data_IF_197918896745
#
_entry.id   IF_197918896745
#
_cell.length_a   1.000
_cell.length_b   1.000
_cell.length_c   1.000
_cell.angle_alpha   90.00
_cell.angle_beta   90.00
_cell.angle_gamma   90.00
#
_symmetry.space_group_name_H-M   'P 1'
#
loop_
_entity.id
_entity.type
_entity.pdbx_description
1 polymer ?
#
# COMPACT_ATOMS: atom_id res chain seq x y z
N UNK A 1 57.01 12.17 6.82
CA UNK A 1 56.98 11.35 6.94
C UNK A 1 54.89 10.90 7.95
N UNK A 2 54.43 11.82 8.51
CA UNK A 2 52.87 11.66 8.85
C UNK A 2 52.34 13.27 8.17
N UNK A 3 52.78 13.79 7.42
CA UNK A 3 51.67 14.36 6.73
C UNK A 3 51.37 14.33 5.48
N UNK A 4 51.96 12.94 4.74
CA UNK A 4 51.62 12.62 3.71
C UNK A 4 50.54 11.92 3.60
N UNK A 5 50.14 11.33 4.62
CA UNK A 5 49.16 9.83 4.71
C UNK A 5 47.71 10.53 5.07
N UNK A 6 47.38 11.81 5.65
CA UNK A 6 46.51 12.59 6.02
C UNK A 6 45.93 13.35 4.97
N UNK A 7 46.58 13.60 4.13
CA UNK A 7 46.18 14.49 2.41
C UNK A 7 45.83 13.01 1.44
N UNK A 8 46.38 11.92 1.51
CA UNK A 8 45.84 10.80 0.62
C UNK A 8 44.33 10.07 1.03
N UNK A 9 44.12 10.67 2.36
CA UNK A 9 42.96 10.27 3.62
C UNK A 9 41.60 10.99 2.45
N UNK A 10 42.00 12.25 3.07
CA UNK A 10 41.03 13.83 2.62
C UNK A 10 40.60 13.53 1.25
N UNK A 11 41.58 13.68 0.21
CA UNK A 11 41.54 13.62 -1.22
C UNK A 11 40.41 12.26 -1.86
N UNK A 12 40.55 11.22 -0.94
CA UNK A 12 39.76 9.85 -1.62
C UNK A 12 38.56 9.97 -0.71
N UNK A 13 37.77 10.73 0.23
CA UNK A 13 36.90 11.18 0.13
C UNK A 13 36.03 12.09 -0.43
N UNK A 14 37.01 13.32 -0.97
CA UNK A 14 36.42 14.28 -2.32
C UNK A 14 35.69 13.13 -3.59
N UNK A 15 36.74 11.98 -3.87
CA UNK A 15 36.41 11.35 -5.00
C UNK A 15 35.18 10.27 -5.08
N UNK A 16 34.79 9.80 -3.88
CA UNK A 16 33.84 8.49 -4.09
C UNK A 16 32.53 9.65 -3.57
N UNK A 17 32.17 10.43 -3.82
CA UNK A 17 30.91 11.55 -3.78
C UNK A 17 29.82 11.46 -4.96
N UNK A 18 29.83 11.03 -6.30
CA UNK A 18 28.77 11.08 -7.24
C UNK A 18 28.72 10.05 -7.86
N UNK A 19 28.88 8.93 -7.94
CA UNK A 19 28.90 7.88 -9.01
C UNK A 19 28.46 6.32 -8.40
N UNK A 20 27.60 6.43 -6.95
CA UNK A 20 26.69 4.91 -6.42
C UNK A 20 25.59 5.64 -6.05
N UNK A 21 25.10 6.96 -6.08
CA UNK A 21 23.63 7.21 -4.94
C UNK A 21 22.86 7.38 -5.98
N UNK A 22 22.56 6.09 -7.06
CA UNK A 22 21.48 6.12 -7.96
C UNK A 22 20.55 4.36 -7.83
N UNK A 23 21.40 3.75 -6.68
CA UNK A 23 20.79 2.56 -6.22
C UNK A 23 20.60 2.14 -4.83
N UNK A 24 20.58 2.82 -4.39
CA UNK A 24 20.05 2.98 -2.60
C UNK A 24 18.68 2.73 -2.76
N UNK A 25 18.36 1.84 -2.14
CA UNK A 25 16.99 1.17 -1.85
C UNK A 25 15.81 2.29 -1.90
N UNK A 26 14.51 2.39 -2.33
CA UNK A 26 13.31 3.26 -2.16
C UNK A 26 13.10 2.39 -1.17
N UNK A 27 13.78 2.99 0.09
CA UNK A 27 12.90 2.70 1.62
C UNK A 27 11.02 2.71 1.15
N UNK A 28 10.38 1.20 1.18
CA UNK A 28 9.06 1.14 0.79
C UNK A 28 8.30 1.99 1.56
N UNK A 29 8.19 3.33 1.47
CA UNK A 29 7.49 4.19 2.61
C UNK A 29 6.09 3.42 2.73
N UNK A 30 5.63 3.96 3.80
CA UNK A 30 4.07 3.81 4.11
C UNK A 30 3.09 5.13 3.38
N UNK A 31 3.00 5.20 2.17
CA UNK A 31 2.21 5.87 1.72
C UNK A 31 1.24 5.39 0.93
N UNK A 32 0.04 5.79 0.35
CA UNK A 32 -1.11 5.77 -0.22
C UNK A 32 -0.17 5.85 -1.03
N UNK A 33 -0.33 4.90 -2.43
CA UNK A 33 -0.51 4.31 -3.78
C UNK A 33 -1.65 4.30 -4.71
N UNK A 34 -1.04 4.83 -6.18
CA UNK A 34 -2.27 4.41 -7.02
C UNK A 34 -1.99 3.49 -7.53
N UNK A 35 -2.60 2.85 -8.64
CA UNK A 35 -2.91 1.63 -9.76
C UNK A 35 -1.72 1.83 -10.48
N UNK A 36 -0.70 2.94 -10.67
CA UNK A 36 0.33 2.92 -11.26
C UNK A 36 1.73 3.05 -10.13
N UNK A 37 1.59 2.78 -8.76
CA UNK A 37 2.55 2.54 -7.84
C UNK A 37 2.93 3.66 -7.49
N UNK A 38 2.24 4.79 -7.89
CA UNK A 38 2.97 6.65 -7.59
C UNK A 38 1.91 6.63 -6.71
N UNK A 39 3.04 7.45 -5.26
CA UNK A 39 2.28 8.23 -4.17
C UNK A 39 1.22 9.20 -4.57
N UNK A 40 0.38 8.88 -4.05
CA UNK A 40 -0.92 10.04 -3.56
C UNK A 40 -1.15 10.30 -2.41
N UNK A 41 -1.57 11.47 -2.01
CA UNK A 41 -2.39 11.92 -0.78
C UNK A 41 -3.51 10.99 -0.22
N UNK A 42 -4.46 11.22 -1.33
CA UNK A 42 -5.26 9.67 -1.06
C UNK A 42 -5.86 9.30 -2.30
N UNK A 43 -6.72 8.05 -1.55
CA UNK A 43 -7.61 7.71 -2.71
C UNK A 43 -8.67 7.14 -2.46
N UNK A 44 -9.96 6.75 -3.13
CA UNK A 44 -11.12 6.19 -2.91
C UNK A 44 -11.02 5.00 -3.14
N UNK A 45 -11.71 3.68 -3.23
CA UNK A 45 -11.97 2.36 -3.80
C UNK A 45 -13.62 2.23 -3.82
N UNK A 46 -14.33 2.25 -4.44
CA UNK A 46 -15.18 1.49 -5.15
C UNK A 46 -15.34 0.28 -5.43
N UNK A 47 -15.82 -0.59 -4.77
CA UNK A 47 -15.83 -2.25 -5.41
C UNK A 47 -17.32 -2.49 -5.75
N UNK A 48 -17.14 -2.68 -7.06
CA UNK A 48 -18.35 -3.12 -7.52
C UNK A 48 -18.92 -4.59 -7.11
N UNK A 49 -20.24 -4.73 -7.06
CA UNK A 49 -21.01 -6.12 -7.39
C UNK A 49 -20.74 -6.99 -8.83
N UNK A 50 -21.42 -7.83 -8.20
CA UNK A 50 -21.62 -9.10 -9.23
C UNK A 50 -22.11 -8.57 -10.29
N UNK A 51 -22.13 -8.78 -11.40
CA UNK A 51 -23.00 -8.25 -12.66
C UNK A 51 -22.64 -9.01 -13.68
N UNK A 52 -23.61 -10.41 -13.83
CA UNK A 52 -22.76 -11.59 -14.88
C UNK A 52 -23.51 -11.52 -16.42
N UNK A 53 -23.51 -9.92 -16.72
CA UNK A 53 -24.42 -9.69 -18.14
C UNK A 53 -23.25 -8.42 -18.57
N UNK A 54 -22.30 -7.86 -17.44
CA UNK A 54 -20.84 -7.45 -17.82
C UNK A 54 -20.33 -8.09 -18.57
N UNK A 55 -19.82 -7.62 -20.00
CA UNK A 55 -18.53 -7.66 -20.81
C UNK A 55 -17.09 -7.59 -19.82
N UNK A 56 -17.01 -6.89 -19.42
CA UNK A 56 -15.91 -6.27 -17.99
C UNK A 56 -15.47 -7.64 -17.23
N UNK A 57 -14.62 -8.49 -17.26
CA UNK A 57 -14.58 -10.21 -16.50
C UNK A 57 -14.46 -9.58 -15.46
N UNK A 58 -13.60 -8.16 -14.59
CA UNK A 58 -13.42 -7.95 -12.83
C UNK A 58 -14.74 -7.98 -12.66
N UNK A 59 -15.64 -7.39 -13.15
CA UNK A 59 -16.94 -6.40 -12.92
C UNK A 59 -17.74 -7.56 -13.03
N UNK A 60 -17.79 -9.13 -13.78
CA UNK A 60 -18.34 -10.18 -14.63
C UNK A 60 -17.98 -11.04 -13.13
N UNK A 61 -16.94 -11.21 -12.65
CA UNK A 61 -17.18 -12.01 -11.64
C UNK A 61 -16.79 -10.82 -10.38
N UNK A 62 -17.86 -10.07 -9.92
CA UNK A 62 -17.66 -9.26 -8.59
C UNK A 62 -16.31 -9.16 -8.06
N UNK A 63 -14.97 -8.59 -8.56
CA UNK A 63 -13.45 -8.30 -8.59
C UNK A 63 -13.43 -6.91 -8.81
N UNK A 64 -14.02 -5.97 -9.84
CA UNK A 64 -14.03 -4.78 -10.27
C UNK A 64 -14.02 -3.85 -9.27
N UNK A 65 -13.42 -2.37 -9.57
CA UNK A 65 -13.88 -1.65 -8.64
C UNK A 65 -13.41 -0.29 -9.32
N UNK A 66 -14.04 0.51 -9.23
CA UNK A 66 -13.85 2.10 -9.60
C UNK A 66 -12.64 3.01 -8.24
N UNK A 67 -12.42 3.82 -9.04
CA UNK A 67 -11.14 4.90 -8.39
C UNK A 67 -11.01 6.47 -8.14
N UNK A 68 -10.83 6.78 -7.13
CA UNK A 68 -10.41 8.62 -7.37
C UNK A 68 -9.51 8.31 -6.59
N UNK A 69 -8.29 9.27 -7.13
CA UNK A 69 -7.06 9.35 -6.31
C UNK A 69 -6.77 11.04 -6.41
N UNK A 70 -5.84 11.22 -5.12
CA UNK A 70 -5.37 12.78 -5.65
C UNK A 70 -4.24 13.85 -6.99
N UNK A 71 -4.07 12.62 -7.57
CA UNK A 71 -3.52 12.59 -9.03
C UNK A 71 -4.37 13.15 -9.63
N UNK A 72 -5.73 12.92 -10.17
CA UNK A 72 -6.71 12.96 -11.34
C UNK A 72 -7.54 14.22 -10.79
N UNK A 73 -8.88 15.02 -11.63
CA UNK A 73 -9.52 15.89 -11.61
C UNK A 73 -10.76 14.89 -10.04
N UNK A 74 -11.10 15.54 -9.12
CA UNK A 74 -11.27 15.31 -8.14
C UNK A 74 -13.35 14.60 -8.39
N UNK A 75 -13.94 14.35 -9.54
CA UNK A 75 -15.15 14.21 -10.38
C UNK A 75 -14.94 12.92 -11.07
N UNK A 76 -13.63 12.62 -11.46
CA UNK A 76 -13.56 11.54 -12.82
C UNK A 76 -13.13 10.19 -12.21
N UNK A 77 -14.07 9.36 -11.89
CA UNK A 77 -13.81 7.83 -11.51
C UNK A 77 -13.31 7.50 -12.38
N UNK A 78 -12.41 6.81 -12.28
CA UNK A 78 -11.89 5.77 -13.19
C UNK A 78 -11.78 3.98 -12.79
N UNK A 79 -12.56 3.66 -13.75
CA UNK A 79 -12.23 1.76 -14.10
C UNK A 79 -10.66 1.20 -13.48
N UNK A 80 -10.89 0.69 -12.67
CA UNK A 80 -9.26 -0.33 -12.58
C UNK A 80 -9.18 -1.18 -13.24
N UNK A 81 -8.11 -1.32 -14.06
CA UNK A 81 -7.77 -2.54 -15.31
C UNK A 81 -7.58 -3.76 -14.25
N UNK A 82 -7.06 -3.64 -13.11
CA UNK A 82 -6.48 -4.69 -12.01
C UNK A 82 -8.11 -5.01 -11.54
N UNK A 83 -7.96 -6.40 -11.28
CA UNK A 83 -9.06 -6.93 -10.11
C UNK A 83 -8.45 -6.50 -8.52
N UNK A 84 -9.63 -6.50 -7.51
CA UNK A 84 -9.07 -6.03 -6.51
C UNK A 84 -8.63 -7.10 -5.51
N UNK A 85 -8.34 -8.30 -6.50
CA UNK A 85 -7.78 -8.99 -5.55
C UNK A 85 -6.24 -9.28 -5.97
N UNK A 86 -6.05 -8.80 -6.87
CA UNK A 86 -4.64 -8.90 -7.12
C UNK A 86 -3.64 -8.27 -6.48
N UNK A 87 -2.75 -8.35 -6.70
CA UNK A 87 -1.25 -7.53 -6.08
C UNK A 87 -0.75 -6.09 -6.82
N UNK A 88 -1.18 -5.71 -8.23
CA UNK A 88 -1.84 -4.88 -8.69
C UNK A 88 -2.64 -4.00 -8.03
N UNK A 89 -3.93 -4.36 -7.52
CA UNK A 89 -4.86 -3.47 -6.75
C UNK A 89 -3.91 -2.24 -5.73
N UNK A 90 -4.94 -0.81 -5.70
CA UNK A 90 -4.34 0.27 -5.46
C UNK A 90 -4.33 -0.50 -4.10
N UNK A 91 -5.04 -1.26 -3.39
CA UNK A 91 -5.15 -1.32 -2.00
C UNK A 91 -3.90 -2.28 -1.37
N UNK A 92 -3.48 -3.34 -2.47
CA UNK A 92 -2.65 -4.15 -2.20
C UNK A 92 -1.00 -3.61 -2.08
N UNK A 93 -1.17 -3.00 -3.05
CA UNK A 93 0.03 -1.64 -3.52
C UNK A 93 0.40 -0.73 -2.00
N UNK A 94 -0.83 -0.04 -1.31
CA UNK A 94 -0.80 0.50 -0.52
C UNK A 94 -0.53 -0.21 0.44
N UNK A 95 -1.15 -1.15 1.16
CA UNK A 95 -0.20 -2.57 2.05
C UNK A 95 0.74 -3.11 1.95
N UNK A 96 1.26 -2.66 0.98
CA UNK A 96 2.89 -4.06 0.53
C UNK A 96 3.85 -3.42 2.07
N UNK A 97 4.35 -2.37 2.32
CA UNK A 97 4.06 -2.18 3.39
C UNK A 97 4.53 -2.50 4.48
N UNK A 98 3.56 -3.47 4.97
CA UNK A 98 2.78 -3.98 5.73
C UNK A 98 3.27 -5.49 5.78
N UNK A 99 3.56 -6.26 4.69
CA UNK A 99 3.79 -7.28 3.70
C UNK A 99 5.63 -7.47 4.21
N UNK A 100 5.94 -6.55 3.53
CA UNK A 100 7.13 -6.13 3.19
C UNK A 100 8.37 -6.13 4.60
N UNK A 101 7.35 -5.50 5.62
CA UNK A 101 8.43 -5.64 6.67
C UNK A 101 9.07 -3.90 6.57
N UNK A 102 8.23 -3.06 6.08
CA UNK A 102 9.04 -2.23 5.78
C UNK A 102 8.21 -0.81 7.01
N UNK A 103 7.27 -1.24 7.10
CA UNK A 103 6.57 -0.47 8.26
C UNK A 103 7.14 -0.33 9.59
N UNK A 104 7.05 0.72 10.23
CA UNK A 104 7.85 0.73 11.82
C UNK A 104 7.20 0.09 12.41
N UNK A 105 5.05 0.46 12.52
CA UNK A 105 4.45 0.76 13.32
C UNK A 105 3.57 0.71 12.67
N UNK A 106 2.36 -0.17 13.43
CA UNK A 106 0.63 -0.71 12.51
C UNK A 106 -0.18 -0.46 13.51
N UNK A 107 -1.33 -0.55 13.02
CA UNK A 107 -2.55 -1.02 14.20
C UNK A 107 -3.72 -1.36 13.42
N UNK A 108 -4.11 -2.50 13.62
CA UNK A 108 -5.30 -3.20 12.77
C UNK A 108 -6.12 -3.28 13.93
N UNK A 109 -7.46 -2.84 13.23
CA UNK A 109 -8.84 -2.97 13.69
C UNK A 109 -9.79 -3.30 12.83
N UNK A 110 -10.65 -3.94 13.35
CA UNK A 110 -11.73 -4.88 13.28
C UNK A 110 -13.45 -5.56 13.99
N UNK A 111 -13.90 -5.37 13.69
CA UNK A 111 -15.00 -6.07 14.36
C UNK A 111 -15.10 -7.73 13.69
N UNK A 112 -14.26 -7.83 13.14
CA UNK A 112 -14.32 -9.31 11.97
C UNK A 112 -12.94 -9.21 11.19
N UNK A 113 -12.18 -9.19 12.07
CA UNK A 113 -10.49 -9.89 11.93
C UNK A 113 -10.31 -11.33 11.15
N UNK A 114 -9.24 -10.90 10.16
CA UNK A 114 -8.97 -12.28 9.67
C UNK A 114 -9.02 -13.42 11.13
N UNK A 115 -9.20 -15.14 10.65
CA UNK A 115 -8.62 -15.84 11.30
C UNK A 115 -9.10 -16.00 13.26
N UNK A 116 -10.25 -14.69 13.14
CA UNK A 116 -11.05 -14.76 14.87
C UNK A 116 -12.63 -14.49 14.40
N UNK A 117 -13.05 -14.60 14.99
CA UNK A 117 -14.58 -14.87 15.22
C UNK A 117 -15.32 -13.28 14.92
N UNK A 118 -16.61 -13.27 14.73
CA UNK A 118 -16.90 -11.67 14.72
C UNK A 118 -17.39 -11.70 16.17
N UNK A 119 -17.35 -10.19 16.16
CA UNK A 119 -17.55 -9.33 17.78
C UNK A 119 -19.20 -8.42 17.79
N UNK A 120 -20.19 -8.73 18.61
CA UNK A 120 -21.41 -7.71 18.35
C UNK A 120 -20.81 -7.17 19.41
N UNK A 121 -19.95 -6.25 20.00
CA UNK A 121 -20.36 -5.75 21.68
C UNK A 121 -18.75 -4.81 20.78
N UNK A 122 -17.99 -4.70 19.84
CA UNK A 122 -17.43 -3.47 19.62
C UNK A 122 -17.49 -2.65 18.15
N UNK A 123 -17.15 -1.69 18.25
CA UNK A 123 -17.85 -1.24 16.93
C UNK A 123 -17.68 -1.69 15.55
N UNK A 124 -18.69 -1.30 14.64
CA UNK A 124 -18.27 -1.92 13.17
C UNK A 124 -17.37 -1.25 12.07
N UNK A 125 -15.95 -1.04 12.41
CA UNK A 125 -15.14 -0.25 12.67
C UNK A 125 -14.22 -1.42 12.16
N UNK A 126 -13.65 -0.90 10.74
CA UNK A 126 -12.38 -1.54 10.39
C UNK A 126 -11.57 -1.20 9.25
N UNK A 127 -10.08 -1.18 9.74
CA UNK A 127 -9.09 -0.43 9.17
C UNK A 127 -7.44 -0.86 9.45
N UNK A 128 -6.81 -0.16 8.61
CA UNK A 128 -5.61 0.19 9.48
C UNK A 128 -5.03 1.40 9.10
N UNK A 129 -4.10 1.40 10.29
CA UNK A 129 -2.98 2.90 10.15
C UNK A 129 -1.66 1.88 10.40
N UNK A 130 -0.70 2.55 9.28
CA UNK A 130 0.72 1.76 9.21
C UNK A 130 1.56 3.51 9.36
N UNK A 131 2.93 3.64 9.54
CA UNK A 131 3.19 4.35 10.06
C UNK A 131 5.12 3.92 10.08
N UNK A 132 6.19 4.43 9.29
CA UNK A 132 7.41 4.58 10.00
C UNK A 132 7.70 5.96 10.32
N UNK A 133 9.09 6.62 10.00
CA UNK A 133 9.84 7.87 11.04
C UNK A 133 9.15 8.59 10.31
N UNK A 134 8.67 8.78 8.96
CA UNK A 134 8.62 9.97 7.82
C UNK A 134 7.01 9.90 7.21
N UNK A 135 6.29 9.02 7.39
CA UNK A 135 5.22 8.63 6.51
C UNK A 135 4.19 7.64 7.25
N UNK A 136 3.08 8.23 6.84
CA UNK A 136 2.05 6.70 7.18
C UNK A 136 0.71 7.07 6.10
N UNK A 137 0.13 5.99 6.29
CA UNK A 137 -1.07 5.90 5.55
C UNK A 137 -2.15 5.41 6.68
N UNK A 138 -3.49 5.73 6.47
CA UNK A 138 -4.82 5.35 7.34
C UNK A 138 -5.60 4.97 6.33
N UNK A 139 -5.97 3.43 5.76
CA UNK A 139 -6.79 2.90 5.51
C UNK A 139 -7.93 2.49 6.14
N UNK A 140 -9.04 3.03 5.77
CA UNK A 140 -10.45 2.69 6.30
C UNK A 140 -11.42 1.77 5.36
N UNK A 141 -11.89 0.46 5.62
CA UNK A 141 -12.79 -0.36 4.35
C UNK A 141 -13.94 -0.68 5.57
N UNK A 142 -14.78 -1.46 4.83
CA UNK A 142 -15.84 -2.29 5.13
C UNK A 142 -16.07 -3.88 5.11
N UNK A 143 -14.71 -4.24 4.59
CA UNK A 143 -14.48 -5.68 4.46
C UNK A 143 -14.54 -6.44 5.41
N UNK A 144 -14.80 -7.78 5.53
CA UNK A 144 -15.07 -8.54 6.83
C UNK A 144 -13.44 -9.39 6.59
N UNK A 145 -12.79 -10.20 7.49
CA UNK A 145 -11.83 -10.89 7.43
C UNK A 145 -10.49 -10.12 6.64
N UNK A 146 -10.31 -8.87 6.70
CA UNK A 146 -9.37 -7.95 5.70
C UNK A 146 -8.85 -7.01 6.45
N UNK A 147 -7.60 -6.26 6.24
CA UNK A 147 -6.67 -6.87 5.58
C UNK A 147 -5.76 -8.58 6.25
N UNK A 148 -5.28 -9.27 5.98
CA UNK A 148 -4.25 -10.04 6.19
C UNK A 148 -3.68 -9.78 7.28
N UNK A 149 -3.11 -10.20 8.49
CA UNK A 149 -2.36 -9.85 9.50
C UNK A 149 -0.68 -10.13 8.73
N UNK A 150 0.35 -9.73 9.47
CA UNK A 150 1.68 -9.42 8.69
C UNK A 150 2.18 -10.69 8.66
N UNK A 151 2.72 -10.39 7.53
CA UNK A 151 3.86 -11.40 6.75
C UNK A 151 2.71 -12.59 6.20
N UNK A 152 1.21 -12.34 6.22
CA UNK A 152 0.47 -13.35 5.19
C UNK A 152 0.63 -13.05 3.63
N UNK A 153 0.83 -11.56 3.46
CA UNK A 153 0.74 -11.03 1.60
C UNK A 153 -0.87 -10.68 1.78
N UNK A 154 -1.20 -9.91 0.61
CA UNK A 154 -1.99 -9.85 0.06
C UNK A 154 -2.97 -10.72 -0.23
N UNK A 155 -4.30 -10.73 0.45
CA UNK A 155 -5.18 -11.63 -0.11
C UNK A 155 -6.53 -11.06 0.45
N UNK A 156 -7.53 -10.73 -0.67
CA UNK A 156 -9.10 -10.54 -0.06
C UNK A 156 -9.88 -11.52 -0.42
N UNK A 157 -10.45 -11.18 0.75
CA UNK A 157 -11.93 -12.31 0.66
C UNK A 157 -12.45 -12.54 -0.47
N UNK A 158 -12.99 -14.10 -0.40
CA UNK A 158 -14.35 -13.97 -1.45
C UNK A 158 -15.62 -13.77 -0.61
N UNK A 159 -16.49 -13.15 -1.66
CA UNK A 159 -18.03 -12.95 -0.88
C UNK A 159 -19.09 -13.22 -1.42
#
# INVERSE_FOLDING_TARGET
LLNDYVNSYDDKRAAMSQSSFSKQEQLQSCTCRNHLNQTVDWFIIYKLPRLNTSENLNIKNGTGYMYLDSSSQISEWHLSPHSIKTNLSMAAITLNSLYENTASSYIYYSDQPPNQNFSLTFGHTKGVLAFDNQTGFWLMHTVPRFPQIYNAGYYYPDT
#
